data_IF_799643143557
#
_entry.id   IF_799643143557
#
_cell.length_a   1.000
_cell.length_b   1.000
_cell.length_c   1.000
_cell.angle_alpha   90.00
_cell.angle_beta   90.00
_cell.angle_gamma   90.00
#
_symmetry.space_group_name_H-M   'P 1'
#
loop_
_entity.id
_entity.type
_entity.pdbx_description
1 polymer ?
#
# COMPACT_ATOMS: atom_id res chain seq x y z
N UNK A 1 -3.38 4.95 20.09
CA UNK A 1 -4.43 5.10 18.73
C UNK A 1 -3.21 6.35 18.16
N UNK A 2 -2.58 7.17 18.77
CA UNK A 2 -1.88 8.13 17.91
C UNK A 2 -0.64 7.34 17.46
N UNK A 3 0.12 6.96 18.08
CA UNK A 3 1.11 5.88 17.35
C UNK A 3 0.91 5.02 15.85
N UNK A 4 -0.24 4.17 16.27
CA UNK A 4 -1.38 3.37 15.16
C UNK A 4 -1.30 4.55 13.81
N UNK A 5 -1.67 5.93 13.78
CA UNK A 5 -2.04 6.31 12.87
C UNK A 5 -1.04 7.08 12.66
N UNK A 6 0.10 7.59 13.36
CA UNK A 6 1.34 7.98 12.80
C UNK A 6 2.06 6.44 12.13
N UNK A 7 1.78 5.78 12.33
CA UNK A 7 2.74 4.07 11.87
C UNK A 7 2.17 3.81 10.43
N UNK A 8 0.60 4.79 10.36
CA UNK A 8 0.25 3.77 8.93
C UNK A 8 0.77 5.54 8.45
N UNK A 9 0.35 6.56 8.69
CA UNK A 9 0.65 7.56 7.56
C UNK A 9 2.24 7.81 7.41
N UNK A 10 3.59 7.07 8.00
CA UNK A 10 4.83 7.16 7.60
C UNK A 10 4.68 5.70 6.67
N UNK A 11 4.05 4.67 6.49
CA UNK A 11 3.80 3.30 5.85
C UNK A 11 3.25 3.70 4.49
N UNK A 12 2.43 4.61 4.03
CA UNK A 12 1.57 4.96 3.02
C UNK A 12 2.55 6.26 2.36
N UNK A 13 2.97 6.96 3.35
CA UNK A 13 4.27 8.04 2.79
C UNK A 13 5.51 7.36 2.24
N UNK A 14 5.94 6.09 2.68
CA UNK A 14 6.76 5.56 1.98
C UNK A 14 6.28 4.61 0.63
N UNK A 15 5.58 4.01 1.21
CA UNK A 15 4.53 3.36 -0.23
C UNK A 15 4.24 4.66 -1.62
N UNK A 16 3.71 5.51 -1.27
CA UNK A 16 3.41 6.66 -2.39
C UNK A 16 4.91 6.99 -2.89
N UNK A 17 5.60 7.32 -2.21
CA UNK A 17 7.21 7.78 -2.63
C UNK A 17 7.89 6.67 -3.44
N UNK A 18 7.60 5.42 -2.99
CA UNK A 18 8.08 3.96 -4.44
C UNK A 18 7.41 4.36 -5.35
N UNK A 19 6.12 4.50 -5.17
CA UNK A 19 4.86 4.67 -6.34
C UNK A 19 5.20 5.53 -7.35
N UNK A 20 5.69 6.86 -7.34
CA UNK A 20 5.92 7.90 -7.64
C UNK A 20 7.28 8.25 -8.02
N UNK A 21 7.86 7.53 -7.94
CA UNK A 21 9.51 6.58 -8.55
C UNK A 21 9.66 5.58 -9.44
N UNK A 22 8.29 5.30 -9.49
CA UNK A 22 7.67 3.47 -10.69
C UNK A 22 6.90 3.74 -11.57
N UNK A 23 5.75 4.78 -11.07
CA UNK A 23 4.50 5.14 -12.05
C UNK A 23 4.37 6.61 -12.13
N UNK A 24 3.98 6.71 -13.81
CA UNK A 24 4.07 8.05 -13.80
C UNK A 24 2.60 8.63 -14.03
N UNK A 25 2.21 10.01 -13.84
CA UNK A 25 1.04 10.46 -14.06
C UNK A 25 0.38 9.65 -15.08
N UNK A 26 -1.18 9.49 -15.36
CA UNK A 26 -2.25 9.16 -16.05
C UNK A 26 -1.94 7.70 -16.34
N UNK A 27 -1.28 6.91 -15.57
CA UNK A 27 -0.99 5.32 -15.57
C UNK A 27 -2.11 4.51 -15.22
N UNK A 28 -2.31 3.27 -16.16
CA UNK A 28 -3.69 2.64 -15.94
C UNK A 28 -4.04 2.45 -14.12
N UNK A 29 -5.30 2.83 -13.59
CA UNK A 29 -5.45 2.44 -12.21
C UNK A 29 -4.91 1.04 -11.87
N UNK A 30 -5.76 -0.02 -12.23
CA UNK A 30 -5.16 -1.18 -11.82
C UNK A 30 -3.80 -1.63 -12.07
N UNK A 31 -2.71 -1.13 -12.58
CA UNK A 31 -2.08 -1.11 -12.53
C UNK A 31 -1.16 -0.26 -11.24
N UNK A 32 -1.51 0.78 -10.87
CA UNK A 32 -1.28 1.31 -9.45
C UNK A 32 -1.81 0.84 -8.58
N UNK A 33 -3.16 0.32 -8.54
CA UNK A 33 -3.58 -0.73 -7.21
C UNK A 33 -2.80 -1.79 -7.52
N UNK A 34 -2.62 -2.60 -8.22
CA UNK A 34 -1.70 -3.94 -8.08
C UNK A 34 -0.70 -3.54 -7.65
N UNK A 35 0.37 -2.34 -8.14
CA UNK A 35 2.04 -1.95 -7.38
C UNK A 35 1.56 -1.03 -6.27
N UNK A 36 0.74 -0.42 -5.74
CA UNK A 36 0.56 -0.06 -4.30
C UNK A 36 0.13 -1.07 -3.60
N UNK A 37 -1.19 -1.83 -4.09
CA UNK A 37 -1.50 -2.82 -3.22
C UNK A 37 -0.80 -3.69 -2.39
N UNK A 38 0.07 -4.64 -3.53
CA UNK A 38 0.98 -5.36 -2.86
C UNK A 38 2.07 -4.83 -1.89
N UNK A 39 2.71 -3.56 -2.24
CA UNK A 39 3.36 -2.90 -1.40
C UNK A 39 2.70 -2.76 0.27
N UNK A 40 1.14 -2.61 0.43
CA UNK A 40 0.66 -2.56 1.20
C UNK A 40 0.42 -3.84 1.85
N UNK A 41 0.50 -4.99 1.05
CA UNK A 41 0.12 -6.54 1.53
C UNK A 41 1.69 -6.62 2.46
N UNK A 42 2.93 -6.30 1.65
CA UNK A 42 3.85 -6.82 2.30
C UNK A 42 4.37 -5.74 3.59
N UNK A 43 3.81 -5.05 3.67
CA UNK A 43 4.08 -3.73 4.61
C UNK A 43 3.19 -4.00 6.19
N UNK A 44 1.77 -4.46 5.91
CA UNK A 44 0.57 -4.67 6.93
C UNK A 44 0.72 -6.42 7.23
N UNK A 45 0.88 -7.41 6.18
CA UNK A 45 0.49 -8.86 6.37
C UNK A 45 2.06 -9.20 6.96
N UNK A 46 2.84 -8.86 6.29
CA UNK A 46 4.32 -9.36 7.07
C UNK A 46 5.19 -9.84 8.60
N UNK A 47 4.72 -8.41 9.40
CA UNK A 47 4.50 -8.19 10.55
C UNK A 47 4.89 -9.18 11.67
N UNK A 48 3.71 -9.97 11.22
CA UNK A 48 3.81 -11.60 12.50
C UNK A 48 3.66 -12.43 11.99
N UNK A 49 3.94 -12.65 10.40
CA UNK A 49 4.40 -14.54 9.99
C UNK A 49 5.74 -14.59 10.70
N UNK A 50 6.02 -13.95 11.08
CA UNK A 50 7.85 -14.91 11.79
C UNK A 50 7.16 -15.33 12.65
N UNK A 51 6.22 -14.43 13.76
CA UNK A 51 6.11 -14.68 14.94
C UNK A 51 5.49 -15.93 15.21
N UNK A 52 4.26 -16.13 14.00
CA UNK A 52 3.31 -17.42 13.58
C UNK A 52 4.07 -18.57 13.58
N UNK A 53 5.64 -18.45 12.45
CA UNK A 53 6.65 -19.65 12.27
C UNK A 53 7.09 -20.03 13.07
N UNK A 54 7.89 -18.73 13.63
CA UNK A 54 9.19 -19.13 14.98
C UNK A 54 8.52 -19.41 16.57
N UNK A 55 7.47 -19.28 16.49
CA UNK A 55 6.62 -19.29 17.97
C UNK A 55 5.27 -19.60 17.86
N UNK A 56 4.65 -20.30 16.85
CA UNK A 56 3.41 -20.68 16.90
C UNK A 56 2.02 -19.99 17.01
N UNK A 57 2.10 -18.72 17.00
CA UNK A 57 1.25 -17.63 17.06
C UNK A 57 0.50 -17.81 16.14
N UNK A 58 -1.04 -17.64 16.43
CA UNK A 58 -2.20 -16.89 15.24
C UNK A 58 -1.91 -16.12 14.44
N UNK A 59 -1.66 -16.56 13.29
CA UNK A 59 -1.41 -15.68 12.13
C UNK A 59 -2.35 -15.14 11.20
N UNK A 60 -3.38 -16.14 10.83
CA UNK A 60 -3.90 -15.83 9.53
C UNK A 60 -5.17 -14.86 9.52
N UNK A 61 -5.17 -14.35 10.95
CA UNK A 61 -6.13 -13.27 10.99
C UNK A 61 -4.86 -11.99 10.35
N UNK A 62 -4.40 -11.82 11.06
CA UNK A 62 -3.16 -10.71 10.73
C UNK A 62 -3.13 -10.63 9.35
N UNK A 63 -2.89 -12.12 8.65
CA UNK A 63 -2.11 -11.98 7.25
C UNK A 63 -3.64 -11.25 6.61
N UNK A 64 -5.05 -11.63 6.61
CA UNK A 64 -6.10 -11.65 6.52
C UNK A 64 -6.29 -10.10 6.63
N UNK A 65 -6.01 -9.33 7.51
CA UNK A 65 -6.10 -7.95 8.26
C UNK A 65 -5.21 -7.20 7.43
N UNK A 66 -3.88 -7.77 7.29
CA UNK A 66 -3.10 -7.08 6.46
C UNK A 66 -3.11 -7.13 4.69
N UNK A 67 -3.75 -7.89 4.31
CA UNK A 67 -4.40 -8.29 3.06
C UNK A 67 -5.81 -7.32 2.85
N UNK A 68 -6.68 -7.21 4.06
CA UNK A 68 -7.57 -6.27 3.47
C UNK A 68 -7.24 -4.62 3.72
N UNK A 69 -5.77 -4.69 4.53
CA UNK A 69 -5.24 -3.03 4.91
C UNK A 69 -4.40 -2.43 3.85
N UNK A 70 -3.94 -3.50 2.68
CA UNK A 70 -3.04 -3.37 1.61
C UNK A 70 -3.75 -2.91 0.08
N UNK A 71 -5.02 -3.82 -0.13
CA UNK A 71 -6.11 -3.59 -1.05
C UNK A 71 -6.72 -2.16 -0.99
N UNK A 72 -6.78 -1.75 0.48
CA UNK A 72 -7.62 -0.47 0.69
C UNK A 72 -6.57 0.60 0.42
N UNK A 73 -5.34 0.28 0.64
CA UNK A 73 -4.20 1.42 0.48
C UNK A 73 -4.26 1.29 -1.12
N UNK A 74 -4.29 0.44 -1.68
CA UNK A 74 -4.20 -0.05 -3.10
C UNK A 74 -5.28 0.93 -4.25
N UNK A 75 -6.31 0.83 -3.38
CA UNK A 75 -7.90 0.95 -3.82
C UNK A 75 -7.81 2.66 -4.06
N UNK A 76 -7.07 3.22 -2.25
CA UNK A 76 -6.98 4.74 -2.36
C UNK A 76 -6.31 5.94 -3.34
N UNK A 77 -5.32 5.05 -3.38
CA UNK A 77 -4.04 5.20 -4.57
C UNK A 77 -4.47 5.49 -5.73
N UNK A 78 -4.86 3.82 -6.37
CA UNK A 78 -5.68 4.19 -7.52
C UNK A 78 -6.83 5.16 -7.88
N UNK A 79 -7.69 5.51 -7.17
CA UNK A 79 -8.75 6.49 -6.76
C UNK A 79 -8.14 7.82 -6.83
N UNK A 80 -6.98 8.28 -6.41
CA UNK A 80 -6.43 9.42 -6.19
C UNK A 80 -5.23 9.18 -7.00
N UNK A 81 -4.96 8.58 -8.13
CA UNK A 81 -3.76 8.69 -9.14
C UNK A 81 -3.52 9.97 -10.02
N UNK A 82 -2.82 11.17 -10.06
CA UNK A 82 -2.85 12.08 -10.77
C UNK A 82 -3.65 11.52 -12.55
N UNK A 83 -4.37 12.13 -13.08
CA UNK A 83 -4.37 11.78 -13.93
C UNK A 83 -3.36 12.76 -15.01
N UNK A 84 -2.82 12.06 -16.58
CA UNK A 84 -2.21 12.79 -17.42
C UNK A 84 -2.21 13.92 -17.58
N UNK A 85 -1.18 14.62 -17.15
CA UNK A 85 -1.27 15.74 -17.32
C UNK A 85 -1.55 16.36 -18.97
N UNK A 86 -2.18 16.43 -19.63
CA UNK A 86 -2.45 17.19 -20.45
C UNK A 86 -1.39 18.09 -21.12
N UNK A 87 -0.28 17.69 -21.84
CA UNK A 87 0.73 18.19 -21.78
C UNK A 87 0.21 19.90 -22.38
N UNK A 88 0.91 20.74 -21.28
CA UNK A 88 0.21 22.16 -20.87
C UNK A 88 0.94 22.50 -22.70
N UNK A 89 -0.12 22.90 -23.09
CA UNK A 89 0.09 23.70 -24.88
C UNK A 89 0.94 24.93 -24.60
N UNK A 90 2.16 25.25 -24.53
CA UNK A 90 2.83 26.01 -24.89
C UNK A 90 4.06 26.05 -25.55
#
# INVERSE_FOLDING_TARGET
>A
MLCTLLFFLIANFVIAYLAGMAIAPGADRWFVFRFVGTAGILTYGTANILNGIWFGRKMIADIADGIAYGLITGAIFAGLWPAAAAAATT
#
